data_IF_077766736381
#
_entry.id   IF_077766736381
#
_cell.length_a   1.000
_cell.length_b   1.000
_cell.length_c   1.000
_cell.angle_alpha   90.00
_cell.angle_beta   90.00
_cell.angle_gamma   90.00
#
_symmetry.space_group_name_H-M   'P 1'
#
loop_
_entity.id
_entity.type
_entity.pdbx_description
1 polymer ?
#
# COMPACT_ATOMS: atom_id res chain seq x y z
N UNK A 1 -3.36 -25.98 4.19
CA UNK A 1 -3.39 -26.60 4.96
C UNK A 1 -4.51 -28.01 4.67
N UNK A 2 -5.44 -27.60 4.93
CA UNK A 2 -6.56 -28.91 4.58
C UNK A 2 -6.35 -29.52 2.98
N UNK A 3 -5.59 -28.79 1.99
CA UNK A 3 -5.02 -29.12 0.47
C UNK A 3 -3.70 -30.34 1.29
N UNK A 4 -2.47 -30.02 1.98
CA UNK A 4 -1.56 -30.81 2.53
C UNK A 4 -1.92 -32.29 3.02
N UNK A 5 -2.75 -31.73 3.98
CA UNK A 5 -3.20 -33.09 4.60
C UNK A 5 -3.92 -34.33 3.42
N UNK A 6 -4.79 -33.45 2.73
CA UNK A 6 -5.17 -34.51 1.48
C UNK A 6 -4.06 -35.28 0.82
N UNK A 7 -2.89 -34.57 0.18
CA UNK A 7 -1.84 -34.71 -0.18
C UNK A 7 -0.94 -35.39 0.42
N UNK A 8 -1.01 -35.79 1.90
CA UNK A 8 -0.11 -36.52 2.89
C UNK A 8 1.47 -35.42 2.62
N UNK A 9 1.57 -34.46 2.69
CA UNK A 9 2.71 -33.42 2.91
C UNK A 9 2.66 -33.39 4.45
N UNK A 10 4.22 -33.10 4.69
CA UNK A 10 4.82 -33.73 6.33
C UNK A 10 4.80 -32.37 6.66
N UNK A 11 4.28 -32.11 7.99
CA UNK A 11 4.28 -31.13 9.06
C UNK A 11 5.81 -30.28 8.35
N UNK A 12 6.91 -31.15 8.71
CA UNK A 12 7.94 -30.13 8.15
C UNK A 12 8.77 -29.57 6.67
N UNK A 13 7.58 -30.59 6.08
CA UNK A 13 7.95 -29.75 4.76
C UNK A 13 6.96 -28.60 4.48
N UNK A 14 5.77 -28.82 5.08
CA UNK A 14 4.55 -27.65 4.93
C UNK A 14 5.48 -26.18 6.00
N UNK A 15 6.56 -26.20 6.68
CA UNK A 15 7.01 -25.48 7.65
C UNK A 15 8.12 -25.05 6.85
N UNK A 16 8.84 -26.05 6.36
CA UNK A 16 10.02 -25.43 5.09
C UNK A 16 9.75 -24.55 4.41
N UNK A 17 8.22 -24.88 3.58
CA UNK A 17 7.64 -24.27 2.38
C UNK A 17 7.34 -22.71 3.33
N UNK A 18 6.25 -22.84 3.75
CA UNK A 18 5.93 -21.60 4.30
C UNK A 18 6.87 -20.82 4.41
N UNK A 19 8.35 -21.08 5.16
CA UNK A 19 9.34 -19.98 5.44
C UNK A 19 9.19 -19.36 3.88
N UNK A 20 10.06 -20.11 2.98
CA UNK A 20 10.45 -19.55 1.29
C UNK A 20 9.11 -19.27 0.50
N UNK A 21 7.88 -19.22 0.90
CA UNK A 21 6.94 -18.69 -0.03
C UNK A 21 7.01 -17.37 0.53
N UNK A 22 7.12 -16.57 -0.59
CA UNK A 22 6.71 -15.34 -0.87
C UNK A 22 5.33 -14.83 -1.96
N UNK A 23 4.43 -14.58 -1.84
CA UNK A 23 3.28 -13.66 -2.72
C UNK A 23 3.65 -12.53 -3.13
N UNK A 24 3.57 -12.27 -4.32
CA UNK A 24 4.42 -11.13 -4.95
C UNK A 24 2.89 -10.34 -4.72
N UNK A 25 3.21 -8.93 -4.35
CA UNK A 25 2.29 -7.61 -3.99
C UNK A 25 1.50 -8.33 -2.26
N UNK A 26 1.62 -9.35 -1.83
CA UNK A 26 0.75 -9.15 -0.27
C UNK A 26 2.11 -9.30 0.68
N UNK A 27 1.96 -8.32 1.45
CA UNK A 27 2.78 -8.25 2.59
C UNK A 27 4.18 -8.35 2.36
N UNK A 28 4.25 -7.80 0.84
CA UNK A 28 5.68 -8.13 0.52
C UNK A 28 6.70 -6.44 1.19
N UNK A 29 7.78 -7.47 1.53
CA UNK A 29 9.37 -6.63 2.59
C UNK A 29 10.11 -6.04 1.10
N UNK A 30 10.06 -4.87 1.21
CA UNK A 30 11.20 -4.36 0.14
C UNK A 30 12.18 -3.25 1.02
N UNK A 31 13.66 -3.77 1.21
CA UNK A 31 14.75 -3.61 1.81
C UNK A 31 14.83 -1.88 1.29
N UNK A 32 14.65 -0.95 1.85
CA UNK A 32 14.99 0.43 1.61
C UNK A 32 16.17 1.28 2.48
N UNK A 33 15.39 0.36 3.46
CA UNK A 33 16.42 1.09 5.31
C UNK A 33 16.63 0.99 6.05
N UNK A 34 17.73 0.43 7.24
CA UNK A 34 17.56 -0.33 8.38
C UNK A 34 16.44 0.08 9.68
N UNK A 35 16.25 1.58 9.19
CA UNK A 35 15.78 2.57 10.04
C UNK A 35 14.03 2.12 10.44
N UNK A 36 13.58 1.78 8.74
CA UNK A 36 12.02 1.60 8.93
C UNK A 36 11.89 0.28 7.88
N UNK A 37 10.56 -0.24 8.32
CA UNK A 37 10.21 -1.36 7.58
C UNK A 37 9.02 -0.60 6.15
N UNK A 38 9.46 -0.76 4.92
CA UNK A 38 8.78 -0.68 4.17
C UNK A 38 7.84 -1.65 3.10
N UNK A 39 6.61 -1.87 2.90
CA UNK A 39 5.82 -3.34 2.11
C UNK A 39 5.27 -2.59 1.26
N UNK A 40 5.16 -3.78 0.18
CA UNK A 40 3.76 -3.40 -0.61
C UNK A 40 3.05 -4.06 -0.47
N UNK A 41 1.11 -4.23 -0.26
CA UNK A 41 0.10 -4.60 -0.70
C UNK A 41 -0.61 -4.72 -1.06
N UNK A 42 -2.28 -5.65 -1.81
CA UNK A 42 -2.73 -4.97 -2.68
C UNK A 42 -4.33 -4.87 -1.87
N UNK A 43 -4.26 -4.58 -0.60
CA UNK A 43 -5.42 -4.15 -0.02
C UNK A 43 -6.03 -2.87 -0.43
N UNK A 44 -7.26 -3.12 -2.01
CA UNK A 44 -7.56 -2.14 -2.14
C UNK A 44 -8.94 -1.76 -1.95
N UNK A 45 -9.63 -2.28 -0.70
CA UNK A 45 -10.71 -1.89 -0.32
C UNK A 45 -10.90 -1.66 1.65
N UNK A 46 -11.51 -1.28 1.70
CA UNK A 46 -12.51 -0.99 3.19
C UNK A 46 -11.64 -2.07 3.86
N UNK A 47 -12.10 -3.22 4.32
CA UNK A 47 -12.25 -4.48 4.87
C UNK A 47 -10.63 -4.63 4.39
N UNK A 48 -10.19 -5.28 3.36
CA UNK A 48 -8.90 -5.29 3.43
C UNK A 48 -8.00 -4.70 4.37
N UNK A 49 -8.57 -3.18 3.67
CA UNK A 49 -7.25 -2.20 4.22
C UNK A 49 -7.64 -2.39 5.85
N UNK A 50 -8.43 -2.02 6.85
CA UNK A 50 -8.97 -2.49 7.95
C UNK A 50 -8.13 -3.30 8.26
N UNK A 51 -7.69 -4.69 7.84
CA UNK A 51 -7.85 -5.98 8.01
C UNK A 51 -5.76 -5.37 8.35
N UNK A 52 -5.58 -5.46 7.05
CA UNK A 52 -3.91 -5.32 7.03
C UNK A 52 -3.66 -4.07 8.20
N UNK A 53 -3.92 -2.70 8.32
CA UNK A 53 -3.69 -1.90 9.10
C UNK A 53 -3.67 -2.38 11.09
N UNK A 54 -4.81 -3.02 10.99
CA UNK A 54 -5.33 -3.50 12.42
C UNK A 54 -3.94 -4.23 12.61
N UNK A 55 -3.41 -5.57 11.49
CA UNK A 55 -2.87 -6.25 12.18
C UNK A 55 -1.02 -5.92 11.88
N UNK A 56 -0.62 -4.56 11.41
CA UNK A 56 0.61 -4.07 11.38
C UNK A 56 0.37 -3.28 12.74
N UNK A 57 -0.84 -2.88 13.53
CA UNK A 57 -0.73 -1.94 14.91
C UNK A 57 -0.40 -3.38 16.08
N UNK A 58 -0.86 -4.79 15.33
CA UNK A 58 -0.48 -5.83 16.76
C UNK A 58 1.29 -5.46 17.00
N UNK A 59 2.17 -5.27 15.84
CA UNK A 59 3.48 -5.11 16.16
C UNK A 59 4.21 -3.73 16.66
N UNK A 60 2.89 -3.04 17.09
CA UNK A 60 3.33 -1.69 17.96
C UNK A 60 4.63 -1.03 17.28
N UNK A 61 4.43 -0.67 15.77
CA UNK A 61 5.14 0.39 15.09
C UNK A 61 5.32 1.61 16.12
N UNK A 62 6.47 2.35 15.74
CA UNK A 62 6.42 4.08 16.05
C UNK A 62 5.56 5.11 15.43
N UNK A 63 5.30 4.73 14.00
CA UNK A 63 4.61 5.07 13.07
C UNK A 63 4.25 4.62 12.47
N UNK A 64 2.47 3.74 11.87
CA UNK A 64 2.14 3.32 11.02
C UNK A 64 1.88 4.35 9.41
N UNK A 65 2.43 4.39 8.53
CA UNK A 65 2.52 4.97 7.44
C UNK A 65 1.67 4.38 6.37
N UNK A 66 0.51 4.87 6.05
CA UNK A 66 -0.29 3.80 5.25
C UNK A 66 -0.42 5.18 3.44
N UNK A 67 0.15 4.76 2.47
CA UNK A 67 -0.27 5.02 0.90
C UNK A 67 -0.81 4.75 0.14
N UNK A 68 -2.19 5.38 -0.21
CA UNK A 68 -2.97 4.46 -1.52
C UNK A 68 -3.65 5.41 -1.91
N UNK A 69 -4.36 4.80 -3.04
CA UNK A 69 -5.22 5.43 -4.07
C UNK A 69 -6.34 4.77 -4.07
N UNK A 70 -7.20 5.10 -5.08
CA UNK A 70 -8.24 4.15 -4.90
C UNK A 70 -8.75 4.59 -6.98
N UNK A 71 -9.12 3.61 -7.67
CA UNK A 71 -9.42 3.04 -8.90
C UNK A 71 -10.68 3.89 -9.25
N UNK A 72 -10.56 4.21 -10.48
CA UNK A 72 -11.92 5.06 -11.06
C UNK A 72 -13.01 4.47 -11.29
N UNK A 73 -13.65 5.11 -11.69
CA UNK A 73 -14.97 3.67 -12.38
C UNK A 73 -15.33 2.89 -11.42
N UNK A 74 -15.01 3.30 -10.30
CA UNK A 74 -15.69 2.47 -8.98
C UNK A 74 -16.76 3.24 -8.35
N UNK A 75 -17.43 2.27 -7.34
CA UNK A 75 -17.87 2.80 -6.38
C UNK A 75 -17.04 3.81 -5.39
N UNK A 76 -17.67 5.28 -5.65
CA UNK A 76 -17.73 6.39 -4.34
C UNK A 76 -17.72 6.23 -2.68
N UNK A 77 -18.34 5.28 -2.61
CA UNK A 77 -18.35 4.76 -1.48
C UNK A 77 -17.36 4.06 -0.46
N UNK A 78 -16.95 3.05 -1.92
CA UNK A 78 -15.20 2.54 -1.64
C UNK A 78 -14.36 3.61 -1.19
N UNK A 79 -14.14 4.72 -1.64
CA UNK A 79 -12.91 5.83 -1.59
C UNK A 79 -13.26 6.67 0.03
N UNK A 80 -14.66 7.08 0.16
CA UNK A 80 -15.17 7.17 1.64
C UNK A 80 -14.34 6.52 2.73
N UNK A 81 -14.94 5.09 2.52
CA UNK A 81 -14.34 4.15 3.92
C UNK A 81 -13.23 3.96 3.57
N UNK A 82 -12.34 4.05 2.44
CA UNK A 82 -10.75 3.69 2.67
C UNK A 82 -10.33 4.70 3.04
N UNK A 83 -10.96 5.64 3.08
CA UNK A 83 -9.74 7.12 3.51
C UNK A 83 -10.71 7.31 5.36
N UNK A 84 -11.88 6.66 5.49
CA UNK A 84 -12.24 6.53 7.21
C UNK A 84 -11.57 5.30 7.73
N UNK A 85 -11.29 4.59 7.08
CA UNK A 85 -10.04 3.01 7.41
C UNK A 85 -8.93 3.72 7.84
N UNK A 86 -8.10 4.62 6.70
CA UNK A 86 -6.68 4.82 7.11
C UNK A 86 -6.68 6.21 8.20
N UNK A 87 -7.66 6.64 7.95
CA UNK A 87 -7.71 7.86 9.05
C UNK A 87 -7.60 7.33 10.54
N UNK A 88 -8.77 6.07 10.82
CA UNK A 88 -8.64 5.63 12.07
C UNK A 88 -7.54 5.08 12.50
N UNK A 89 -6.92 4.27 11.45
CA UNK A 89 -5.84 3.09 12.01
C UNK A 89 -4.61 3.91 11.81
N UNK A 90 -4.40 4.22 11.44
CA UNK A 90 -2.72 4.52 10.33
C UNK A 90 -2.55 6.21 11.72
N UNK A 91 -1.59 6.68 11.61
CA UNK A 91 -0.77 7.66 11.80
C UNK A 91 -0.57 8.73 11.06
N UNK A 92 -0.33 8.01 9.84
CA UNK A 92 -0.24 9.02 8.40
C UNK A 92 -0.87 8.58 7.24
N UNK A 93 -1.66 8.99 6.74
CA UNK A 93 -2.14 8.53 5.10
C UNK A 93 -1.42 9.53 4.62
N UNK A 94 -0.42 9.34 3.50
CA UNK A 94 -0.61 9.24 2.36
C UNK A 94 -1.34 8.73 1.05
N UNK A 95 -2.53 10.24 0.34
CA UNK A 95 -3.56 9.82 -0.64
C UNK A 95 -2.80 10.16 -2.02
N UNK A 96 -2.61 9.37 -2.62
CA UNK A 96 -2.21 9.41 -4.08
C UNK A 96 -3.21 8.95 -5.40
N UNK A 97 -2.41 8.72 -6.26
CA UNK A 97 -3.43 7.83 -7.87
C UNK A 97 -3.37 6.10 -7.22
N UNK A 98 -4.33 5.90 -8.07
CA UNK A 98 -4.32 4.00 -8.56
C UNK A 98 -4.39 4.30 -9.72
N UNK A 99 -5.36 3.60 -10.35
CA UNK A 99 -5.80 3.42 -11.58
C UNK A 99 -6.91 4.73 -11.94
N UNK A 100 -6.69 5.68 -12.34
CA UNK A 100 -7.62 6.63 -12.50
C UNK A 100 -8.90 6.26 -13.95
N UNK A 101 -8.40 5.51 -14.73
CA UNK A 101 -9.35 5.36 -15.46
C UNK A 101 -9.80 6.36 -16.54
N UNK A 102 -11.24 6.38 -16.57
CA UNK A 102 -11.21 7.31 -17.35
C UNK A 102 -11.86 9.00 -16.32
N UNK A 103 -11.60 8.90 -14.83
CA UNK A 103 -11.84 10.36 -13.89
C UNK A 103 -11.11 10.73 -13.65
N UNK A 104 -10.83 12.05 -13.25
CA UNK A 104 -9.98 12.55 -12.68
C UNK A 104 -8.84 12.51 -11.96
N UNK A 105 -7.65 12.11 -11.35
CA UNK A 105 -7.12 11.79 -10.12
C UNK A 105 -7.11 12.52 -8.85
N UNK A 106 -7.67 13.51 -9.34
CA UNK A 106 -7.64 14.61 -7.89
C UNK A 106 -9.30 14.50 -7.57
N UNK A 107 -10.16 14.29 -8.49
CA UNK A 107 -11.35 14.04 -8.07
C UNK A 107 -11.77 12.61 -6.99
N UNK A 108 -11.08 11.52 -7.72
CA UNK A 108 -10.67 10.54 -6.73
C UNK A 108 -9.79 10.95 -5.37
N UNK A 109 -9.10 11.49 -5.24
CA UNK A 109 -8.15 12.04 -4.00
C UNK A 109 -9.32 12.89 -2.84
N UNK A 110 -9.86 13.83 -3.69
CA UNK A 110 -11.03 14.13 -2.79
C UNK A 110 -12.32 13.73 -2.56
N UNK A 111 -12.67 12.70 -2.87
CA UNK A 111 -13.36 11.91 -2.77
C UNK A 111 -12.53 11.08 -0.98
N UNK A 112 -11.64 10.00 -1.42
CA UNK A 112 -10.80 9.74 -0.18
C UNK A 112 -10.62 10.93 0.98
N UNK A 113 -10.32 11.92 0.80
CA UNK A 113 -10.70 13.23 1.84
C UNK A 113 -12.41 13.08 2.49
N UNK A 114 -12.97 13.15 1.85
CA UNK A 114 -14.02 12.98 2.61
C UNK A 114 -14.31 11.68 3.81
N UNK A 115 -13.45 10.74 3.91
CA UNK A 115 -13.80 9.71 4.34
C UNK A 115 -12.47 10.06 5.11
N UNK A 116 -11.36 10.66 5.43
CA UNK A 116 -10.39 10.93 6.09
C UNK A 116 -10.83 12.52 7.14
N UNK A 117 -11.62 13.24 6.54
CA UNK A 117 -12.79 14.48 7.47
C UNK A 117 -13.70 14.21 8.56
N UNK A 118 -14.07 12.62 8.43
CA UNK A 118 -14.64 11.69 9.77
C UNK A 118 -13.92 11.39 10.94
N UNK A 119 -12.81 11.59 10.46
CA UNK A 119 -11.56 11.33 11.73
C UNK A 119 -10.54 12.47 12.23
N UNK A 120 -9.79 12.30 12.86
CA UNK A 120 -8.66 12.82 13.17
C UNK A 120 -7.15 12.73 13.02
N UNK A 121 -7.59 11.63 12.12
CA UNK A 121 -6.12 11.63 10.99
C UNK A 121 -5.50 11.94 10.19
N UNK A 122 -4.17 12.42 10.28
CA UNK A 122 -3.05 13.20 9.35
C UNK A 122 -3.57 12.52 8.13
N UNK A 123 -3.19 13.60 7.40
CA UNK A 123 -3.21 13.19 5.97
C UNK A 123 -2.38 13.92 5.37
N UNK A 124 -1.77 13.64 3.99
CA UNK A 124 -1.22 14.74 2.93
C UNK A 124 -1.81 13.99 1.59
N UNK A 125 -2.01 15.03 0.50
CA UNK A 125 -1.99 14.43 -0.81
C UNK A 125 -0.93 14.35 -1.70
N UNK A 126 -0.44 13.92 -2.49
CA UNK A 126 1.01 13.70 -3.45
C UNK A 126 0.24 12.61 -4.57
N UNK A 127 -0.39 13.50 -5.47
CA UNK A 127 -0.82 13.04 -6.50
C UNK A 127 -0.20 11.76 -7.74
N UNK A 128 0.74 12.30 -7.86
CA UNK A 128 2.00 11.27 -8.67
C UNK A 128 2.29 10.26 -7.45
N UNK A 129 2.40 8.38 -7.54
CA UNK A 129 2.88 7.51 -7.20
C UNK A 129 3.94 7.65 -6.75
N UNK A 130 4.80 8.22 -8.12
CA UNK A 130 6.28 7.68 -7.65
C UNK A 130 6.88 8.93 -6.95
N UNK A 131 6.02 10.15 -6.88
CA UNK A 131 6.61 10.82 -5.46
C UNK A 131 5.73 10.63 -4.31
N UNK A 132 4.89 10.26 -4.62
CA UNK A 132 4.39 10.01 -3.01
C UNK A 132 5.41 8.77 -2.56
N UNK A 133 5.92 7.65 -2.97
CA UNK A 133 6.71 6.95 -3.08
C UNK A 133 7.89 7.18 -2.48
N UNK A 134 8.57 8.38 -3.19
CA UNK A 134 9.86 9.35 -2.25
C UNK A 134 9.78 9.85 -1.41
N UNK A 135 8.37 10.42 -1.60
CA UNK A 135 8.19 11.19 -0.03
C UNK A 135 7.95 10.52 1.16
N UNK A 136 7.56 9.17 1.28
CA UNK A 136 7.71 8.50 2.18
C UNK A 136 8.82 7.99 3.03
N UNK A 137 10.05 7.78 1.45
CA UNK A 137 11.32 7.18 1.41
C UNK A 137 12.18 8.45 2.18
N UNK A 138 12.25 9.44 1.97
CA UNK A 138 12.94 10.68 2.31
C UNK A 138 12.41 11.05 3.65
N UNK A 139 10.98 10.83 4.40
CA UNK A 139 10.59 11.42 5.49
C UNK A 139 10.70 9.69 6.48
N UNK A 140 10.82 8.73 6.01
CA UNK A 140 10.58 7.30 6.95
C UNK A 140 11.62 7.85 7.88
N UNK A 141 11.33 7.31 9.44
CA UNK A 141 11.86 7.82 11.00
C UNK A 141 11.85 6.27 11.35
N UNK A 142 13.19 6.39 11.99
CA UNK A 142 13.07 5.10 12.82
C UNK A 142 12.14 4.66 13.60
N UNK A 143 11.75 3.15 13.37
CA UNK A 143 10.49 2.47 13.80
C UNK A 143 9.39 2.64 12.83
N UNK A 144 9.41 3.08 11.99
CA UNK A 144 8.04 3.60 11.09
C UNK A 144 7.56 2.04 10.24
N UNK A 145 6.40 2.18 9.93
CA UNK A 145 6.04 0.98 9.27
C UNK A 145 5.29 1.52 7.98
N UNK A 146 5.82 1.10 6.80
CA UNK A 146 5.48 2.39 5.55
C UNK A 146 4.51 1.13 4.89
N UNK A 147 3.23 1.22 4.31
CA UNK A 147 2.30 0.19 3.52
C UNK A 147 2.18 1.21 2.58
N UNK A 148 2.95 0.14 1.00
CA UNK A 148 1.83 0.93 -0.13
C UNK A 148 0.76 -0.15 -0.43
N UNK A 149 -0.15 0.55 -0.14
CA UNK A 149 -1.72 0.09 -0.21
C UNK A 149 -2.56 0.06 -1.48
N UNK A 150 -2.62 -1.20 -2.16
CA UNK A 150 -3.48 -1.20 -3.29
C UNK A 150 -3.20 -1.20 -4.48
N UNK A 151 -1.80 -1.75 -4.83
CA UNK A 151 -1.45 -1.94 -6.12
C UNK A 151 -0.93 -3.56 -6.12
N UNK A 152 -0.41 -4.09 -5.43
CA UNK A 152 0.13 -5.29 -4.89
C UNK A 152 1.29 -5.55 -5.71
N UNK A 153 0.39 -6.71 -6.72
CA UNK A 153 0.96 -7.30 -7.94
C UNK A 153 1.21 -6.82 -9.26
N UNK A 154 0.14 -5.62 -9.26
CA UNK A 154 0.15 -5.20 -10.64
C UNK A 154 1.03 -4.00 -11.05
N UNK A 155 1.45 -4.11 -12.10
CA UNK A 155 2.75 -3.50 -13.05
C UNK A 155 2.42 -2.38 -13.92
N UNK A 156 0.97 -1.95 -13.26
CA UNK A 156 0.76 -0.87 -14.13
C UNK A 156 -0.03 0.28 -13.50
N UNK A 157 -0.32 1.12 -14.58
CA UNK A 157 -1.70 2.37 -14.43
C UNK A 157 -2.24 2.62 -15.65
N UNK A 158 -3.68 2.35 -15.08
CA UNK A 158 -4.83 2.43 -16.04
C UNK A 158 -5.42 3.81 -16.31
N UNK A 159 -5.00 4.74 -17.96
CA UNK A 159 -5.57 6.22 -17.81
C UNK A 159 -6.11 6.33 -19.10
N UNK A 160 -7.50 6.25 -19.18
CA UNK A 160 -8.43 6.81 -20.11
C UNK A 160 -8.07 5.30 -20.79
N UNK A 161 -8.13 4.32 -20.51
CA UNK A 161 -8.45 3.03 -21.31
C UNK A 161 -6.85 2.05 -21.62
N UNK A 162 -5.69 3.13 -21.60
CA UNK A 162 -4.63 2.65 -22.03
C UNK A 162 -3.50 2.34 -20.63
N UNK A 163 -2.77 0.85 -20.29
CA UNK A 163 -2.45 0.92 -19.33
C UNK A 163 -0.91 1.16 -19.55
N UNK A 164 -0.28 1.78 -18.85
CA UNK A 164 1.11 2.56 -18.73
C UNK A 164 1.89 1.44 -18.19
N UNK A 165 3.26 1.57 -18.24
CA UNK A 165 4.26 0.74 -16.79
C UNK A 165 4.07 1.06 -15.36
N UNK A 166 4.20 0.44 -14.64
CA UNK A 166 4.15 1.11 -13.11
C UNK A 166 4.16 0.23 -12.47
N UNK A 167 5.40 -0.53 -11.86
CA UNK A 167 5.73 -1.16 -10.73
C UNK A 167 6.44 -0.32 -9.93
N UNK A 168 5.54 -0.75 -8.12
CA UNK A 168 6.15 -0.03 -7.49
C UNK A 168 7.51 -0.57 -7.12
N UNK A 169 7.92 -1.49 -7.10
CA UNK A 169 9.20 -1.86 -6.85
C UNK A 169 9.77 -1.00 -7.92
N UNK A 170 9.68 -1.15 -8.73
CA UNK A 170 10.98 -0.53 -10.29
C UNK A 170 10.87 0.61 -9.57
N UNK A 171 9.42 1.65 -9.11
CA UNK A 171 9.41 2.84 -8.65
C UNK A 171 10.49 3.62 -7.75
N UNK A 172 10.55 2.27 -6.59
CA UNK A 172 10.89 2.28 -5.73
C UNK A 172 12.62 2.42 -5.87
N UNK A 173 13.44 1.16 -6.75
CA UNK A 173 14.54 1.43 -6.97
C UNK A 173 14.94 2.80 -7.59
N UNK A 174 13.72 3.30 -8.46
CA UNK A 174 14.46 4.70 -9.15
C UNK A 174 14.66 5.56 -8.22
N UNK A 175 14.10 5.91 -7.17
CA UNK A 175 13.85 6.68 -5.95
C UNK A 175 14.80 6.69 -5.61
N UNK A 176 15.67 5.59 -4.99
CA UNK A 176 16.90 5.02 -4.22
C UNK A 176 17.74 5.39 -5.40
N UNK A 177 18.07 5.47 -6.08
CA UNK A 177 19.21 5.41 -7.24
C UNK A 177 19.11 7.41 -7.15
N UNK A 178 18.10 7.81 -7.53
CA UNK A 178 17.95 9.19 -7.64
C UNK A 178 18.57 9.79 -6.09
N UNK A 179 18.22 9.17 -5.28
CA UNK A 179 18.71 9.65 -4.31
C UNK A 179 20.02 9.72 -3.44
N UNK A 180 20.99 8.43 -3.73
CA UNK A 180 22.04 8.06 -3.78
C UNK A 180 23.03 8.95 -4.78
N UNK A 181 22.38 9.46 -5.55
CA UNK A 181 23.36 10.50 -6.70
C UNK A 181 23.34 11.81 -6.40
N UNK A 182 22.31 12.66 -5.10
CA UNK A 182 22.29 13.58 -4.45
C UNK A 182 23.65 14.10 -3.39
#
# INVERSE_FOLDING_TARGET
>A
IAVCEHFKVSEEDLKAALKIVKTKGRIELVKVSDDFILMIDYAHNAMALESLLSTLREYHPQRLVCVFGCGGNRSKLRRYEMGEVSGKLADLTVITSDNPRFEEPQDIINDIKIGMEKTDGKYIEICDRKEAIRYVIEHGQKGDVIVLAGKGHEDYQEIKGVKYPMDERVLIQEVLKELSEK
#
